data_IF_075030967218
#
_entry.id   IF_075030967218
#
_cell.length_a   1.000
_cell.length_b   1.000
_cell.length_c   1.000
_cell.angle_alpha   90.00
_cell.angle_beta   90.00
_cell.angle_gamma   90.00
#
_symmetry.space_group_name_H-M   'P 1'
#
loop_
_entity.id
_entity.type
_entity.pdbx_description
1 polymer ?
#
# COMPACT_ATOMS: atom_id res chain seq x y z
N UNK A 1 35.67 -67.94 68.63
CA UNK A 1 35.15 -69.53 69.28
C UNK A 1 34.64 -70.34 68.21
N UNK A 2 35.18 -71.41 67.53
CA UNK A 2 36.29 -72.29 68.02
C UNK A 2 36.99 -72.38 66.82
N UNK A 3 38.66 -72.89 66.63
CA UNK A 3 39.54 -73.96 67.06
C UNK A 3 39.31 -74.98 66.71
N UNK A 4 39.39 -75.63 65.77
CA UNK A 4 41.23 -76.21 66.16
C UNK A 4 41.13 -77.61 64.63
N UNK A 5 41.93 -77.80 63.45
CA UNK A 5 43.16 -78.24 63.59
C UNK A 5 43.18 -79.79 64.13
N UNK A 6 44.01 -80.81 63.27
CA UNK A 6 44.28 -82.18 63.45
C UNK A 6 43.79 -83.10 63.00
N UNK A 7 44.33 -84.29 61.44
CA UNK A 7 45.35 -84.98 61.70
C UNK A 7 45.58 -86.35 61.66
N UNK A 8 44.74 -86.99 60.83
CA UNK A 8 45.60 -88.45 60.28
C UNK A 8 45.22 -89.55 60.73
N UNK A 9 45.89 -90.81 60.70
CA UNK A 9 46.03 -91.61 59.72
C UNK A 9 45.30 -93.06 59.46
N UNK A 10 45.37 -93.78 58.30
CA UNK A 10 45.66 -95.31 58.04
C UNK A 10 45.63 -95.65 57.07
N UNK A 11 46.77 -95.73 56.06
CA UNK A 11 47.25 -97.37 55.89
C UNK A 11 46.60 -98.75 55.65
N UNK A 12 46.94 -99.13 54.39
CA UNK A 12 47.33 -100.72 54.30
C UNK A 12 47.52 -100.85 53.03
N UNK A 13 48.35 -101.07 52.18
CA UNK A 13 48.68 -102.27 51.38
C UNK A 13 48.48 -102.51 49.72
N UNK A 14 49.13 -101.77 48.79
CA UNK A 14 50.30 -103.17 48.54
C UNK A 14 49.55 -104.24 47.71
N UNK A 15 49.39 -104.13 46.09
CA UNK A 15 50.23 -105.14 45.57
C UNK A 15 50.21 -104.76 43.94
N UNK A 16 51.21 -105.41 43.49
CA UNK A 16 52.22 -105.20 41.98
C UNK A 16 51.51 -105.84 40.89
N UNK A 17 51.78 -104.96 40.06
CA UNK A 17 51.18 -105.40 39.01
C UNK A 17 51.49 -104.79 37.65
N UNK A 18 52.72 -105.22 36.58
CA UNK A 18 53.69 -104.51 36.05
C UNK A 18 53.13 -104.32 34.17
N UNK A 19 53.12 -103.17 34.04
CA UNK A 19 53.51 -103.09 32.15
C UNK A 19 52.05 -102.66 31.93
N UNK A 20 51.93 -101.24 31.46
CA UNK A 20 51.93 -101.34 30.09
C UNK A 20 51.94 -99.87 29.69
N UNK A 21 53.33 -98.95 29.56
CA UNK A 21 52.59 -97.58 29.29
C UNK A 21 52.07 -97.36 28.23
N UNK A 22 50.43 -96.76 28.44
CA UNK A 22 49.82 -96.13 27.95
C UNK A 22 49.81 -94.49 27.91
N UNK A 23 50.26 -94.13 26.53
CA UNK A 23 50.27 -93.03 26.88
C UNK A 23 48.79 -92.03 26.75
N UNK A 24 48.41 -91.17 27.77
CA UNK A 24 47.22 -90.82 28.52
C UNK A 24 47.06 -89.50 27.40
N UNK A 25 46.35 -90.59 26.06
CA UNK A 25 45.61 -89.15 25.14
C UNK A 25 44.76 -88.78 26.17
N UNK A 26 45.12 -87.68 26.23
CA UNK A 26 44.70 -86.22 26.64
C UNK A 26 42.84 -86.42 25.64
N UNK A 27 41.84 -86.86 25.99
CA UNK A 27 40.78 -86.74 25.30
C UNK A 27 40.40 -85.17 25.52
N UNK A 28 41.27 -84.16 24.08
CA UNK A 28 40.67 -83.20 24.49
C UNK A 28 39.51 -83.54 23.46
N UNK A 29 38.34 -83.25 24.27
CA UNK A 29 36.80 -83.39 23.22
C UNK A 29 37.06 -82.32 22.35
N UNK A 30 37.27 -82.43 21.28
CA UNK A 30 37.08 -81.89 20.05
C UNK A 30 35.59 -81.87 20.03
N UNK A 31 35.46 -80.63 20.36
CA UNK A 31 34.35 -79.22 19.92
C UNK A 31 34.15 -79.62 18.66
N UNK A 32 33.75 -80.50 18.02
CA UNK A 32 33.23 -80.61 16.35
C UNK A 32 32.51 -79.40 17.03
N UNK A 33 32.68 -78.42 16.15
CA UNK A 33 32.35 -76.94 15.59
C UNK A 33 31.97 -77.55 14.16
N UNK A 34 30.69 -77.61 13.92
CA UNK A 34 30.20 -77.77 12.31
C UNK A 34 31.44 -77.49 11.25
N UNK A 35 32.15 -77.67 10.32
CA UNK A 35 32.42 -77.24 9.32
C UNK A 35 31.46 -76.65 8.49
N UNK A 36 30.48 -75.86 8.94
CA UNK A 36 30.24 -75.13 8.22
C UNK A 36 31.32 -74.21 7.86
N UNK A 37 31.57 -74.30 6.40
CA UNK A 37 31.98 -73.26 5.66
C UNK A 37 31.55 -72.14 5.97
N UNK A 38 32.14 -71.56 6.87
CA UNK A 38 31.44 -70.15 6.87
C UNK A 38 32.63 -69.28 6.50
N UNK A 39 31.50 -69.24 5.09
CA UNK A 39 31.40 -67.51 3.98
C UNK A 39 31.36 -66.42 5.04
N UNK A 40 32.42 -66.17 5.23
CA UNK A 40 32.52 -64.40 5.88
C UNK A 40 31.27 -63.86 5.09
N UNK A 41 30.20 -63.30 5.83
CA UNK A 41 29.18 -62.34 5.23
C UNK A 41 30.23 -61.39 5.34
N UNK A 42 30.88 -60.99 4.47
CA UNK A 42 31.36 -59.24 3.86
C UNK A 42 30.00 -58.48 3.70
N UNK A 43 29.66 -58.53 5.33
CA UNK A 43 28.93 -57.51 5.35
C UNK A 43 29.33 -55.94 5.04
N UNK A 44 29.30 -55.56 3.47
CA UNK A 44 29.83 -54.09 3.11
C UNK A 44 29.10 -53.40 3.44
N UNK A 45 28.36 -53.71 4.31
CA UNK A 45 27.21 -52.43 4.57
C UNK A 45 27.35 -52.86 6.28
N UNK A 46 27.63 -51.57 6.88
CA UNK A 46 27.46 -51.54 8.39
C UNK A 46 26.05 -50.77 8.82
N UNK A 47 25.58 -50.99 9.93
CA UNK A 47 24.46 -50.79 10.23
C UNK A 47 24.01 -49.49 10.25
N UNK A 48 25.15 -48.14 10.05
CA UNK A 48 25.06 -47.20 9.65
C UNK A 48 25.16 -46.99 8.37
N UNK A 49 25.19 -47.61 7.62
CA UNK A 49 24.73 -47.56 6.07
C UNK A 49 23.66 -47.27 5.82
N UNK A 50 22.95 -46.42 6.70
CA UNK A 50 22.01 -45.56 5.61
C UNK A 50 22.10 -45.95 4.31
N UNK A 51 21.50 -46.52 3.19
CA UNK A 51 22.11 -45.93 2.09
C UNK A 51 21.16 -44.64 1.70
N UNK A 52 21.94 -43.36 1.60
CA UNK A 52 21.40 -42.20 1.13
C UNK A 52 21.22 -42.40 -0.45
N UNK A 53 19.63 -42.68 -0.43
CA UNK A 53 19.54 -42.55 -1.75
C UNK A 53 20.04 -41.20 -2.45
N UNK A 54 20.90 -41.26 -3.34
CA UNK A 54 21.81 -40.10 -4.00
C UNK A 54 20.51 -40.13 -4.76
N UNK A 55 19.59 -39.13 -5.13
CA UNK A 55 18.46 -38.75 -6.31
C UNK A 55 19.03 -37.57 -6.66
N UNK A 56 20.32 -37.86 -7.99
CA UNK A 56 20.99 -36.74 -8.70
C UNK A 56 20.71 -35.85 -9.13
N UNK A 57 19.02 -36.50 -9.73
CA UNK A 57 17.98 -35.36 -10.36
C UNK A 57 17.04 -34.23 -9.07
N UNK A 58 17.39 -34.62 -7.57
CA UNK A 58 16.66 -34.17 -6.43
C UNK A 58 18.02 -33.13 -6.00
N UNK A 59 19.19 -33.62 -6.22
CA UNK A 59 20.20 -32.51 -5.68
C UNK A 59 20.76 -31.44 -6.88
N UNK A 60 20.37 -31.73 -7.82
CA UNK A 60 20.45 -30.79 -8.87
C UNK A 60 19.33 -29.61 -8.92
N UNK A 61 18.48 -30.57 -9.12
CA UNK A 61 16.52 -29.45 -9.26
C UNK A 61 16.79 -28.24 -7.59
N UNK A 62 17.66 -29.09 -6.32
CA UNK A 62 17.61 -28.29 -5.46
C UNK A 62 19.12 -27.18 -5.23
N UNK A 63 19.95 -27.67 -5.82
CA UNK A 63 21.18 -26.79 -6.28
C UNK A 63 20.86 -25.71 -7.05
N UNK A 64 19.98 -26.04 -8.81
CA UNK A 64 19.37 -25.31 -9.20
C UNK A 64 18.17 -24.14 -8.68
N UNK A 65 17.75 -24.59 -7.86
CA UNK A 65 17.19 -24.20 -7.11
C UNK A 65 17.32 -22.75 -6.23
N UNK A 66 18.08 -23.45 -5.65
CA UNK A 66 19.20 -22.68 -4.19
C UNK A 66 19.63 -21.09 -5.36
N UNK A 67 20.36 -21.47 -6.41
CA UNK A 67 21.07 -20.48 -7.20
C UNK A 67 19.97 -19.69 -8.09
N UNK A 68 18.73 -20.08 -8.32
CA UNK A 68 17.59 -18.92 -8.99
C UNK A 68 16.90 -18.40 -8.09
N UNK A 69 16.64 -18.73 -6.65
CA UNK A 69 15.94 -17.57 -5.67
C UNK A 69 16.48 -16.32 -5.61
N UNK A 70 18.09 -16.52 -5.21
CA UNK A 70 18.29 -15.24 -5.30
C UNK A 70 18.47 -13.84 -6.51
N UNK A 71 18.52 -14.55 -7.65
CA UNK A 71 18.81 -13.89 -9.37
C UNK A 71 17.19 -13.66 -8.82
N UNK A 72 16.17 -14.67 -9.26
CA UNK A 72 14.80 -14.12 -9.37
C UNK A 72 14.61 -13.01 -8.41
N UNK A 73 14.64 -13.23 -6.94
CA UNK A 73 14.38 -12.40 -6.03
C UNK A 73 15.03 -10.85 -6.48
N UNK A 74 16.29 -10.89 -6.74
CA UNK A 74 16.74 -9.80 -7.14
C UNK A 74 16.09 -9.27 -8.16
N UNK A 75 15.71 -9.75 -9.49
CA UNK A 75 14.90 -9.53 -10.49
C UNK A 75 13.75 -8.68 -10.18
N UNK A 76 13.04 -9.39 -9.54
CA UNK A 76 11.66 -8.84 -8.92
C UNK A 76 12.09 -7.68 -8.01
N UNK A 77 13.03 -7.38 -7.02
CA UNK A 77 13.45 -6.04 -6.41
C UNK A 77 13.75 -4.81 -7.28
N UNK A 78 14.75 -5.54 -8.58
CA UNK A 78 14.60 -4.19 -9.37
C UNK A 78 13.76 -3.90 -9.82
N UNK A 79 12.62 -5.01 -10.37
CA UNK A 79 11.63 -4.32 -10.68
C UNK A 79 10.43 -3.58 -10.61
N UNK A 80 10.42 -3.83 -8.76
CA UNK A 80 9.39 -3.28 -7.99
C UNK A 80 9.97 -1.47 -7.88
N UNK A 81 11.39 -1.57 -7.49
CA UNK A 81 12.37 -0.19 -7.79
C UNK A 81 12.08 0.92 -9.16
N UNK A 82 12.05 0.20 -10.54
CA UNK A 82 11.62 1.12 -10.94
C UNK A 82 9.99 1.33 -11.48
N UNK A 83 9.12 -0.04 -10.77
CA UNK A 83 7.62 0.39 -10.69
C UNK A 83 7.20 1.61 -9.74
N UNK A 84 8.54 1.94 -8.28
CA UNK A 84 8.05 2.24 -7.78
C UNK A 84 8.47 4.03 -8.32
N UNK A 85 9.52 3.92 -8.53
CA UNK A 85 10.17 5.78 -9.64
C UNK A 85 9.03 5.40 -10.67
N UNK A 86 8.53 4.82 -10.95
CA UNK A 86 7.40 5.66 -11.86
C UNK A 86 6.05 6.01 -11.60
N UNK A 87 5.76 5.04 -10.57
CA UNK A 87 4.41 5.74 -9.49
C UNK A 87 4.87 6.72 -8.70
N UNK A 88 6.06 7.24 -8.43
CA UNK A 88 6.42 8.44 -7.65
C UNK A 88 6.63 9.74 -8.37
N UNK A 89 6.59 9.44 -9.90
CA UNK A 89 6.80 10.47 -10.75
C UNK A 89 5.54 11.02 -11.03
N UNK A 90 4.60 10.27 -11.43
CA UNK A 90 3.01 10.21 -11.46
C UNK A 90 2.08 10.82 -10.32
N UNK A 91 2.86 10.50 -8.93
CA UNK A 91 2.16 11.13 -7.49
C UNK A 91 2.82 12.58 -8.04
N UNK A 92 4.16 13.00 -8.23
CA UNK A 92 4.73 14.35 -7.88
C UNK A 92 4.23 15.07 -9.66
N UNK A 93 3.68 14.38 -10.88
CA UNK A 93 2.94 15.18 -11.82
C UNK A 93 1.57 16.15 -11.04
N UNK A 94 0.49 14.71 -10.52
CA UNK A 94 -0.50 15.06 -10.60
C UNK A 94 -0.08 16.02 -8.67
N UNK A 95 0.53 15.83 -8.05
CA UNK A 95 0.87 17.10 -6.93
C UNK A 95 1.29 18.39 -6.98
N UNK A 96 2.46 18.58 -8.37
CA UNK A 96 2.67 19.87 -9.33
C UNK A 96 0.92 20.36 -9.95
N UNK A 97 0.66 19.77 -10.67
CA UNK A 97 -0.79 20.56 -11.10
C UNK A 97 -1.84 20.55 -10.66
N UNK A 98 -1.49 20.39 -9.01
CA UNK A 98 -2.62 20.81 -8.14
C UNK A 98 -2.45 21.90 -7.41
N UNK A 99 -0.93 22.39 -7.61
CA UNK A 99 0.00 23.33 -6.43
C UNK A 99 -0.86 24.96 -7.31
N UNK A 100 -0.49 24.63 -8.66
CA UNK A 100 -1.04 25.92 -9.45
C UNK A 100 -2.35 26.80 -9.58
N UNK A 101 -2.71 27.71 -9.73
CA UNK A 101 -3.61 28.66 -9.40
C UNK A 101 -4.89 27.94 -10.48
N UNK A 102 -6.46 27.86 -10.02
CA UNK A 102 -7.57 27.35 -11.02
C UNK A 102 -7.53 28.14 -12.08
N UNK A 103 -7.29 27.57 -13.06
CA UNK A 103 -7.69 28.51 -14.24
C UNK A 103 -8.81 28.18 -15.04
N UNK A 104 -9.75 29.10 -15.96
CA UNK A 104 -10.85 29.12 -16.30
C UNK A 104 -10.99 27.41 -16.98
N UNK A 105 -11.78 26.93 -17.64
CA UNK A 105 -12.19 25.66 -18.47
C UNK A 105 -12.10 25.84 -19.78
N UNK A 106 -11.33 25.53 -20.57
CA UNK A 106 -11.17 26.15 -22.23
C UNK A 106 -12.75 25.75 -22.02
N UNK A 107 -13.08 26.60 -23.67
CA UNK A 107 -14.11 26.37 -24.55
C UNK A 107 -14.45 24.97 -25.24
N UNK A 108 -13.26 24.98 -25.50
CA UNK A 108 -13.35 23.45 -26.66
C UNK A 108 -12.90 22.45 -25.61
N UNK A 109 -13.43 21.93 -24.96
CA UNK A 109 -12.77 20.64 -23.63
C UNK A 109 -13.17 19.58 -24.20
N UNK A 110 -12.29 17.98 -24.58
CA UNK A 110 -12.87 17.29 -25.17
C UNK A 110 -12.54 15.73 -23.86
N UNK A 111 -13.60 14.95 -23.77
CA UNK A 111 -13.14 13.56 -22.50
C UNK A 111 -11.73 13.54 -22.87
N UNK A 112 -11.02 13.18 -24.35
CA UNK A 112 -9.15 12.92 -23.81
C UNK A 112 -8.83 13.61 -23.25
N UNK A 113 -8.69 15.13 -23.34
CA UNK A 113 -7.74 16.06 -22.59
C UNK A 113 -8.26 16.00 -20.74
N UNK A 114 -9.19 15.25 -20.83
CA UNK A 114 -9.07 14.79 -19.15
C UNK A 114 -8.04 14.02 -18.38
N UNK A 115 -7.67 13.53 -19.29
CA UNK A 115 -5.91 12.71 -18.76
C UNK A 115 -4.86 13.67 -18.29
N UNK A 116 -4.87 14.40 -19.72
CA UNK A 116 -3.84 15.28 -19.23
C UNK A 116 -3.76 16.55 -18.29
N UNK A 117 -5.38 16.70 -18.41
CA UNK A 117 -5.89 17.69 -17.40
C UNK A 117 -5.98 17.40 -15.61
N UNK A 118 -5.68 15.80 -15.70
CA UNK A 118 -6.15 14.82 -14.19
C UNK A 118 -5.49 15.85 -13.29
N UNK A 119 -6.18 16.15 -12.18
CA UNK A 119 -5.70 17.11 -10.89
C UNK A 119 -5.24 17.99 -11.23
N UNK A 120 -5.70 18.86 -12.22
CA UNK A 120 -5.97 20.33 -12.16
C UNK A 120 -7.20 21.09 -11.74
N UNK A 121 -6.45 22.06 -11.22
CA UNK A 121 -8.11 23.05 -10.61
C UNK A 121 -8.69 23.71 -11.99
N UNK A 122 -9.72 23.79 -12.17
CA UNK A 122 -10.48 24.60 -13.10
C UNK A 122 -11.47 25.60 -12.58
N UNK A 123 -12.01 26.47 -13.04
CA UNK A 123 -13.44 27.52 -12.81
C UNK A 123 -14.16 26.97 -13.46
N UNK A 124 -15.65 27.19 -13.31
CA UNK A 124 -16.39 27.12 -13.88
C UNK A 124 -17.33 27.98 -13.74
N UNK A 125 -18.58 28.81 -14.58
CA UNK A 125 -19.21 29.78 -14.53
C UNK A 125 -20.44 29.71 -15.01
N UNK A 126 -22.08 29.34 -14.28
CA UNK A 126 -22.97 28.91 -14.93
C UNK A 126 -23.85 28.69 -14.04
N UNK A 127 -25.10 27.88 -14.04
CA UNK A 127 -26.36 27.21 -13.13
C UNK A 127 -26.48 26.06 -13.09
N UNK A 128 -26.36 25.82 -12.21
CA UNK A 128 -27.20 24.54 -11.48
C UNK A 128 -28.85 23.81 -12.25
N UNK A 129 -28.66 22.60 -12.37
CA UNK A 129 -30.13 22.28 -13.03
C UNK A 129 -30.41 21.04 -11.55
N UNK A 130 -30.76 21.45 -10.47
CA UNK A 130 -31.33 20.59 -9.47
C UNK A 130 -32.07 19.76 -9.54
N UNK A 131 -33.09 19.89 -10.26
CA UNK A 131 -34.09 19.24 -10.69
C UNK A 131 -33.58 17.67 -11.34
N UNK A 132 -32.14 18.12 -11.66
CA UNK A 132 -31.90 16.80 -12.40
C UNK A 132 -30.80 16.02 -11.74
N UNK A 133 -30.45 16.04 -10.73
CA UNK A 133 -29.65 15.50 -9.69
C UNK A 133 -29.45 14.21 -9.58
N UNK A 134 -28.58 12.98 -9.55
CA UNK A 134 -28.01 11.96 -9.44
C UNK A 134 -27.48 11.56 -8.47
N UNK A 135 -27.86 10.58 -7.56
CA UNK A 135 -27.23 10.24 -6.63
C UNK A 135 -26.37 8.96 -6.68
N UNK A 136 -25.22 8.92 -6.02
CA UNK A 136 -24.43 7.34 -6.61
C UNK A 136 -23.78 6.95 -4.91
N UNK A 137 -24.50 5.88 -4.59
CA UNK A 137 -24.52 5.44 -2.87
C UNK A 137 -24.69 4.08 -3.04
N UNK A 138 -24.70 3.33 -1.17
CA UNK A 138 -24.21 4.08 -0.82
C UNK A 138 -23.22 4.41 -0.34
N UNK A 139 -22.61 5.87 0.31
CA UNK A 139 -21.40 6.40 0.82
C UNK A 139 -21.38 6.68 2.29
N UNK A 140 -20.68 6.75 3.68
CA UNK A 140 -20.29 6.88 4.56
C UNK A 140 -19.28 7.90 4.67
N UNK A 141 -19.41 9.13 5.34
CA UNK A 141 -18.24 9.81 5.41
C UNK A 141 -18.46 10.43 7.01
N UNK A 142 -17.72 10.11 8.04
CA UNK A 142 -17.64 10.49 8.82
C UNK A 142 -18.86 9.79 10.13
N UNK A 143 -19.06 8.27 9.64
CA UNK A 143 -19.70 7.35 10.21
C UNK A 143 -20.87 7.55 10.12
N UNK A 144 -21.73 8.57 9.32
CA UNK A 144 -22.93 8.61 8.71
C UNK A 144 -23.53 8.27 7.38
N UNK A 145 -24.77 7.91 6.92
CA UNK A 145 -24.53 7.07 5.58
C UNK A 145 -24.90 8.39 4.81
N UNK A 146 -25.06 8.37 3.08
CA UNK A 146 -25.36 9.52 2.70
C UNK A 146 -25.20 9.00 1.23
N UNK A 147 -24.94 10.07 0.23
CA UNK A 147 -24.49 9.94 -1.34
C UNK A 147 -24.35 10.86 -1.58
N UNK A 148 -23.40 10.62 -3.09
CA UNK A 148 -22.52 11.24 -3.37
C UNK A 148 -23.40 12.07 -4.55
N UNK A 149 -23.12 13.76 -4.54
CA UNK A 149 -24.16 14.29 -5.40
C UNK A 149 -23.87 14.92 -6.32
N UNK A 150 -24.08 13.77 -7.93
CA UNK A 150 -23.81 14.69 -9.24
C UNK A 150 -25.22 15.23 -9.72
N UNK A 151 -24.44 16.51 -10.19
CA UNK A 151 -25.43 17.84 -10.66
C UNK A 151 -25.00 18.45 -12.10
N UNK A 152 -25.99 18.46 -13.06
CA UNK A 152 -26.17 19.25 -14.18
C UNK A 152 -24.88 20.72 -13.98
N UNK A 153 -24.68 20.93 -14.46
CA UNK A 153 -24.13 22.16 -14.74
C UNK A 153 -24.15 22.90 -15.96
N UNK A 154 -25.04 24.13 -16.12
CA UNK A 154 -25.06 24.97 -17.67
C UNK A 154 -24.38 26.06 -17.61
N UNK A 155 -22.96 25.68 -18.28
CA UNK A 155 -22.23 26.81 -18.56
C UNK A 155 -22.26 28.02 -19.28
N UNK A 156 -22.57 29.33 -18.46
CA UNK A 156 -22.34 30.42 -19.04
C UNK A 156 -21.73 30.51 -20.12
N UNK A 157 -20.69 30.33 -20.78
CA UNK A 157 -20.20 30.87 -21.99
C UNK A 157 -20.08 30.30 -23.12
N UNK A 158 -20.95 29.11 -23.45
CA UNK A 158 -20.88 27.60 -24.26
C UNK A 158 -21.94 27.29 -23.78
N UNK A 159 -22.62 27.11 -22.85
CA UNK A 159 -23.85 26.49 -22.75
C UNK A 159 -24.25 25.20 -22.93
N UNK A 160 -22.70 24.55 -22.85
CA UNK A 160 -22.59 23.23 -22.61
C UNK A 160 -23.13 22.68 -21.50
N UNK A 161 -23.67 21.38 -20.72
CA UNK A 161 -24.14 20.49 -19.76
C UNK A 161 -22.77 20.37 -19.45
N UNK A 162 -22.33 20.29 -17.97
CA UNK A 162 -21.18 19.54 -17.57
C UNK A 162 -21.92 18.83 -16.42
N UNK A 163 -21.50 17.81 -16.20
CA UNK A 163 -21.49 17.07 -14.72
C UNK A 163 -20.66 16.93 -13.66
N UNK A 164 -21.12 17.68 -12.64
CA UNK A 164 -20.37 18.52 -11.81
C UNK A 164 -20.76 17.26 -10.06
N UNK A 165 -19.80 16.78 -9.76
CA UNK A 165 -19.71 16.13 -8.55
C UNK A 165 -19.47 17.27 -7.59
N UNK A 166 -20.59 17.24 -6.85
CA UNK A 166 -20.33 18.19 -6.08
C UNK A 166 -20.00 18.23 -4.61
N UNK A 167 -20.16 16.66 -4.29
CA UNK A 167 -19.63 16.14 -3.29
C UNK A 167 -20.47 15.32 -2.51
N UNK A 168 -20.46 15.09 -1.15
CA UNK A 168 -21.26 14.02 -0.01
C UNK A 168 -22.49 14.71 0.22
N UNK A 169 -23.99 14.04 0.17
CA UNK A 169 -24.78 14.65 1.54
C UNK A 169 -25.31 13.65 2.15
N UNK A 170 -26.03 14.09 3.05
CA UNK A 170 -26.43 12.98 4.22
C UNK A 170 -27.98 12.31 3.22
N UNK A 171 -28.61 11.34 4.10
CA UNK A 171 -29.45 10.54 3.40
C UNK A 171 -30.58 11.16 4.55
N UNK A 172 -30.36 12.22 5.24
CA UNK A 172 -31.73 12.34 5.78
C UNK A 172 -32.12 13.90 5.05
N UNK A 173 -31.20 14.38 3.85
CA UNK A 173 -31.36 15.34 3.22
C UNK A 173 -31.13 15.75 1.82
N UNK A 174 -31.39 14.31 1.58
CA UNK A 174 -31.03 14.24 -0.08
C UNK A 174 -31.87 14.91 -1.33
N UNK A 175 -33.01 15.25 -0.51
CA UNK A 175 -33.65 16.54 -1.39
C UNK A 175 -33.64 17.74 -1.30
N UNK A 176 -33.42 18.69 -2.40
CA UNK A 176 -33.07 19.77 -2.07
C UNK A 176 -33.67 20.71 -1.47
N UNK A 177 -35.33 20.54 -0.93
CA UNK A 177 -36.17 21.20 -0.38
C UNK A 177 -36.06 21.04 1.34
N UNK A 178 -35.85 20.12 1.73
CA UNK A 178 -35.20 19.64 2.95
C UNK A 178 -33.71 19.84 3.63
N UNK A 179 -32.50 20.51 2.38
CA UNK A 179 -31.24 21.36 2.75
C UNK A 179 -31.42 22.10 3.19
N UNK A 180 -30.71 22.80 4.47
CA UNK A 180 -30.29 23.60 5.77
C UNK A 180 -29.65 24.79 4.31
N UNK A 181 -29.40 25.96 4.29
CA UNK A 181 -28.45 26.92 3.40
C UNK A 181 -28.44 26.71 2.79
N UNK A 182 -29.88 27.04 2.24
CA UNK A 182 -30.21 27.24 0.60
C UNK A 182 -29.20 27.85 -0.04
N UNK A 183 -28.86 28.81 0.33
CA UNK A 183 -27.86 29.88 -0.84
C UNK A 183 -26.53 28.69 -1.12
N UNK A 184 -26.28 27.77 0.00
CA UNK A 184 -24.95 27.35 -0.49
C UNK A 184 -25.50 25.83 -1.11
N UNK A 185 -26.24 24.94 -0.31
CA UNK A 185 -26.58 23.80 -1.09
C UNK A 185 -27.47 23.59 -2.17
N UNK A 186 -28.15 25.22 -2.37
CA UNK A 186 -28.88 25.17 -3.50
C UNK A 186 -28.43 26.50 -4.23
N UNK A 187 -27.30 26.78 -4.51
CA UNK A 187 -27.14 28.23 -5.16
C UNK A 187 -28.25 28.45 -6.84
N UNK A 188 -28.90 29.09 -6.17
CA UNK A 188 -29.73 29.81 -7.62
C UNK A 188 -29.47 31.05 -7.58
N UNK A 189 -28.78 31.20 -9.26
CA UNK A 189 -28.47 32.53 -9.83
C UNK A 189 -27.87 32.46 -10.96
N UNK A 190 -27.84 33.39 -12.37
CA UNK A 190 -26.89 32.91 -13.25
C UNK A 190 -25.77 33.04 -13.63
N UNK A 191 -24.99 33.17 -12.36
CA UNK A 191 -23.45 33.15 -12.90
C UNK A 191 -22.58 32.59 -11.16
N UNK A 192 -22.95 31.37 -10.83
CA UNK A 192 -22.54 30.37 -9.60
C UNK A 192 -21.20 30.14 -10.53
N UNK A 193 -20.35 30.40 -9.67
CA UNK A 193 -18.82 30.47 -10.13
C UNK A 193 -18.52 28.92 -8.96
N UNK A 194 -17.47 27.62 -9.48
CA UNK A 194 -17.05 27.19 -9.02
C UNK A 194 -16.17 25.98 -9.19
N UNK A 195 -15.36 25.93 -8.42
CA UNK A 195 -13.99 25.55 -8.40
C UNK A 195 -13.81 23.38 -8.36
N UNK A 196 -13.72 23.46 -9.63
CA UNK A 196 -13.30 21.75 -9.72
C UNK A 196 -12.54 21.24 -10.33
N UNK A 197 -11.85 20.12 -9.42
CA UNK A 197 -10.83 19.41 -10.03
C UNK A 197 -11.26 18.44 -10.89
N UNK A 198 -10.46 18.31 -12.00
CA UNK A 198 -10.62 17.50 -13.50
C UNK A 198 -10.02 16.36 -12.82
N UNK A 199 -10.69 15.16 -13.14
CA UNK A 199 -10.99 13.87 -12.62
C UNK A 199 -10.83 13.15 -14.33
N UNK A 200 -9.67 11.89 -14.58
CA UNK A 200 -10.14 10.93 -15.52
C UNK A 200 -11.66 10.58 -15.42
N UNK A 201 -12.54 10.39 -16.59
CA UNK A 201 -13.72 9.71 -16.17
C UNK A 201 -13.69 8.26 -16.09
N UNK A 202 -14.40 8.50 -14.66
CA UNK A 202 -14.69 6.94 -13.99
C UNK A 202 -15.92 6.26 -15.23
N UNK A 203 -15.11 5.14 -15.73
CA UNK A 203 -16.06 3.82 -16.39
C UNK A 203 -16.20 2.82 -15.19
N UNK A 204 -17.11 2.29 -15.64
CA UNK A 204 -17.20 0.66 -14.57
C UNK A 204 -16.82 -0.23 -15.02
N UNK A 205 -16.28 -1.10 -13.97
CA UNK A 205 -14.80 -2.12 -13.79
C UNK A 205 -15.95 -3.51 -14.57
N UNK A 206 -15.44 -4.42 -15.00
CA UNK A 206 -16.02 -5.48 -15.67
C UNK A 206 -16.76 -6.29 -14.63
N UNK A 207 -16.69 -6.27 -13.70
CA UNK A 207 -17.60 -7.30 -12.30
C UNK A 207 -18.35 -6.15 -11.83
N UNK A 208 -18.66 -5.33 -12.16
CA UNK A 208 -19.91 -4.26 -11.80
C UNK A 208 -21.21 -4.78 -12.60
N UNK A 209 -22.15 -4.70 -11.80
CA UNK A 209 -23.11 -4.93 -12.42
C UNK A 209 -23.68 -4.02 -13.11
N UNK A 210 -25.05 -3.95 -14.15
CA UNK A 210 -25.48 -2.75 -15.06
C UNK A 210 -26.59 -2.09 -13.96
N UNK A 211 -26.88 -1.07 -14.06
CA UNK A 211 -28.11 -0.39 -13.48
C UNK A 211 -29.22 -1.29 -13.61
N UNK A 212 -30.43 -2.04 -12.92
CA UNK A 212 -31.58 -2.52 -12.96
C UNK A 212 -32.67 -1.57 -13.27
N UNK A 213 -32.60 -0.38 -12.88
CA UNK A 213 -33.94 0.55 -12.83
C UNK A 213 -33.39 1.75 -13.85
N UNK A 214 -33.94 2.08 -15.03
CA UNK A 214 -33.11 3.07 -15.84
C UNK A 214 -33.79 4.56 -15.36
N UNK A 215 -34.45 4.57 -14.42
CA UNK A 215 -35.53 5.63 -14.64
C UNK A 215 -34.85 6.51 -12.76
N UNK A 216 -34.79 5.68 -12.24
CA UNK A 216 -34.29 6.12 -11.00
C UNK A 216 -32.94 6.69 -11.05
N UNK A 217 -33.46 7.99 -10.17
CA UNK A 217 -32.11 8.82 -10.28
C UNK A 217 -30.80 8.31 -9.57
N UNK A 218 -30.43 7.22 -8.65
CA UNK A 218 -29.90 6.88 -8.04
C UNK A 218 -29.15 5.55 -8.78
N UNK A 219 -27.95 5.24 -8.13
CA UNK A 219 -26.35 4.93 -9.17
C UNK A 219 -25.73 4.07 -7.87
N UNK A 220 -25.37 3.05 -8.05
CA UNK A 220 -24.72 1.98 -7.06
C UNK A 220 -23.11 2.46 -7.71
N UNK A 221 -22.49 2.43 -8.70
CA UNK A 221 -21.38 2.64 -9.33
C UNK A 221 -20.99 3.75 -10.04
N UNK A 222 -20.24 5.01 -10.12
CA UNK A 222 -19.98 6.00 -10.60
C UNK A 222 -19.19 5.88 -11.92
N UNK A 223 -20.24 5.83 -13.11
CA UNK A 223 -20.15 5.45 -14.13
C UNK A 223 -20.43 6.66 -15.09
N UNK A 224 -19.32 7.53 -15.42
CA UNK A 224 -19.49 8.94 -16.47
C UNK A 224 -20.41 9.01 -17.44
N UNK A 225 -19.69 8.26 -18.20
CA UNK A 225 -20.61 8.23 -19.80
C UNK A 225 -21.60 7.77 -19.64
N UNK A 226 -22.11 6.89 -19.00
CA UNK A 226 -23.70 6.75 -18.80
C UNK A 226 -24.65 7.67 -18.16
N UNK A 227 -24.11 8.19 -16.92
CA UNK A 227 -24.45 9.30 -16.03
C UNK A 227 -24.65 10.48 -17.16
N UNK A 228 -23.61 10.60 -17.61
CA UNK A 228 -23.45 11.74 -18.89
C UNK A 228 -24.71 11.68 -19.97
N UNK A 229 -25.33 10.48 -20.47
CA UNK A 229 -25.98 10.44 -21.37
C UNK A 229 -27.27 10.29 -20.47
N UNK A 230 -27.50 9.40 -19.57
CA UNK A 230 -28.87 9.77 -18.71
C UNK A 230 -29.36 12.11 -18.85
N UNK A 231 -28.32 12.41 -18.61
CA UNK A 231 -28.45 13.74 -18.52
C UNK A 231 -28.31 14.77 -19.33
N UNK A 232 -27.75 14.07 -20.71
CA UNK A 232 -27.40 14.86 -21.60
C UNK A 232 -26.40 15.67 -21.40
N UNK A 233 -25.38 15.74 -20.57
CA UNK A 233 -23.81 16.32 -20.14
C UNK A 233 -22.94 15.51 -21.19
N UNK A 234 -21.75 16.35 -21.02
CA UNK A 234 -20.57 15.67 -21.65
C UNK A 234 -19.76 14.77 -20.70
N UNK A 235 -19.52 14.07 -21.18
CA UNK A 235 -18.90 12.77 -20.51
C UNK A 235 -17.88 13.13 -19.37
N UNK A 236 -17.65 14.42 -18.89
CA UNK A 236 -16.42 14.87 -18.22
C UNK A 236 -16.42 14.82 -16.65
N UNK A 237 -15.68 14.39 -15.71
CA UNK A 237 -15.39 14.34 -14.28
C UNK A 237 -14.99 15.57 -13.87
N UNK A 238 -15.97 16.61 -13.40
CA UNK A 238 -15.19 17.25 -12.62
C UNK A 238 -15.93 17.40 -11.01
N UNK A 239 -15.14 17.48 -10.37
CA UNK A 239 -15.09 17.31 -9.26
C UNK A 239 -14.96 18.58 -8.38
N UNK A 240 -16.44 19.47 -7.91
CA UNK A 240 -16.05 20.15 -6.93
C UNK A 240 -15.24 20.10 -5.70
N UNK A 241 -14.48 21.46 -5.31
CA UNK A 241 -13.54 21.38 -4.19
C UNK A 241 -14.17 21.29 -2.96
N UNK A 242 -13.75 20.78 -1.96
CA UNK A 242 -14.50 21.50 -0.74
C UNK A 242 -13.92 22.57 -0.75
N UNK A 243 -15.40 23.35 0.14
CA UNK A 243 -15.31 24.91 0.19
C UNK A 243 -16.37 25.44 1.30
N UNK A 244 -15.65 25.65 2.65
CA UNK A 244 -16.50 26.11 3.65
C UNK A 244 -16.95 27.42 3.89
N UNK A 245 -16.40 28.10 2.45
CA UNK A 245 -16.51 30.06 2.93
C UNK A 245 -17.91 30.37 2.05
N UNK A 246 -18.79 31.13 2.93
CA UNK A 246 -19.69 31.64 2.53
C UNK A 246 -19.60 32.41 1.36
N UNK A 247 -20.33 31.89 -0.05
CA UNK A 247 -20.45 32.51 -1.30
C UNK A 247 -21.85 33.11 -1.50
N UNK A 248 -21.86 34.54 -1.63
CA UNK A 248 -23.03 35.42 -2.08
C UNK A 248 -22.76 35.46 -3.92
N UNK A 249 -24.01 34.63 -4.41
CA UNK A 249 -23.81 34.41 -5.73
C UNK A 249 -24.87 35.48 -6.49
N UNK A 250 -24.64 36.69 -6.64
CA UNK A 250 -25.60 37.66 -7.21
C UNK A 250 -26.85 36.94 -7.97
N UNK A 251 -28.27 36.73 -7.32
CA UNK A 251 -29.49 36.75 -7.91
C UNK A 251 -29.85 37.26 -9.18
N UNK A 252 -30.08 37.37 -10.47
CA UNK A 252 -30.26 38.13 -11.37
C UNK A 252 -31.07 39.28 -10.95
N UNK A 253 -31.15 40.12 -10.19
CA UNK A 253 -31.70 41.63 -10.70
C UNK A 253 -30.62 42.91 -11.00
N UNK A 254 -29.89 42.51 -12.00
CA UNK A 254 -29.59 43.23 -12.79
C UNK A 254 -29.61 44.58 -13.32
N UNK A 255 -30.05 45.18 -12.34
CA UNK A 255 -31.40 46.67 -12.96
C UNK A 255 -31.52 47.63 -11.60
N UNK A 256 -31.12 47.70 -10.45
CA UNK A 256 -30.93 47.94 -9.12
C UNK A 256 -29.79 48.52 -8.47
N UNK A 257 -29.26 47.77 -8.64
CA UNK A 257 -27.72 47.92 -8.13
C UNK A 257 -26.44 48.79 -8.43
N UNK A 258 -26.90 48.90 -9.65
CA UNK A 258 -26.08 49.85 -10.37
C UNK A 258 -26.07 51.48 -10.03
N UNK A 259 -27.26 51.84 -9.45
CA UNK A 259 -27.70 53.24 -9.48
C UNK A 259 -27.03 53.98 -7.79
N UNK A 260 -26.57 52.97 -7.17
CA UNK A 260 -25.69 53.88 -5.83
C UNK A 260 -24.60 53.45 -5.58
N UNK A 261 -23.36 53.08 -6.71
CA UNK A 261 -22.35 53.13 -6.78
C UNK A 261 -21.44 54.35 -7.57
N UNK A 262 -21.72 55.29 -7.69
CA UNK A 262 -20.47 56.51 -8.06
C UNK A 262 -19.76 56.76 -7.12
N UNK A 263 -18.52 56.78 -8.00
CA UNK A 263 -16.80 57.26 -7.82
C UNK A 263 -16.15 55.97 -6.80
N UNK A 264 -15.53 55.34 -7.40
CA UNK A 264 -13.76 55.08 -6.85
C UNK A 264 -13.17 54.95 -8.24
N UNK A 265 -12.44 56.23 -8.77
CA UNK A 265 -12.27 56.22 -10.06
C UNK A 265 -10.25 55.46 -9.76
N UNK A 266 -10.08 54.43 -10.82
CA UNK A 266 -8.99 53.48 -10.47
C UNK A 266 -7.67 54.72 -11.09
N UNK A 267 -7.20 55.55 -10.17
CA UNK A 267 -5.87 56.10 -10.26
C UNK A 267 -4.70 54.72 -10.57
N UNK A 268 -3.89 55.30 -11.73
CA UNK A 268 -3.00 54.43 -12.40
C UNK A 268 -1.92 53.95 -11.42
N UNK A 269 -1.68 52.69 -11.64
CA UNK A 269 -0.61 52.27 -10.04
C UNK A 269 0.94 52.62 -10.37
N UNK A 270 1.10 53.39 -11.02
CA UNK A 270 3.02 54.04 -10.96
C UNK A 270 3.54 55.26 -10.40
N UNK A 271 1.84 55.41 -9.54
CA UNK A 271 2.40 56.67 -8.37
C UNK A 271 2.72 56.00 -7.03
N UNK A 272 3.44 54.34 -7.19
CA UNK A 272 4.02 53.83 -5.71
C UNK A 272 5.24 54.28 -5.68
N UNK A 273 5.84 54.62 -7.08
CA UNK A 273 7.37 54.85 -6.98
C UNK A 273 7.84 56.50 -6.66
N UNK A 274 6.87 56.98 -5.90
CA UNK A 274 7.77 58.33 -6.48
C UNK A 274 7.14 59.08 -5.20
N UNK A 275 7.81 58.43 -3.73
CA UNK A 275 7.79 59.19 -2.53
C UNK A 275 8.71 58.72 -1.67
N UNK A 276 10.32 59.05 -2.08
CA UNK A 276 10.80 59.17 -0.31
C UNK A 276 12.25 60.71 -0.95
N UNK A 277 11.69 61.39 -0.43
CA UNK A 277 12.63 62.88 -0.33
C UNK A 277 12.20 63.65 1.12
N UNK A 278 12.83 63.24 2.25
CA UNK A 278 12.83 63.66 3.38
C UNK A 278 12.27 64.80 3.59
N UNK A 279 11.91 65.52 4.95
CA UNK A 279 12.75 66.62 5.83
C UNK A 279 12.45 66.27 7.52
N UNK A 280 13.14 67.15 8.34
CA UNK A 280 13.75 67.12 9.72
C UNK A 280 13.09 67.93 10.41
N UNK A 281 12.56 68.28 11.38
CA UNK A 281 12.06 69.58 12.76
C UNK A 281 10.80 69.17 13.58
N UNK A 282 10.89 69.35 14.31
CA UNK A 282 10.00 68.83 15.58
C UNK A 282 9.36 70.11 16.39
N UNK A 283 8.69 69.98 16.93
CA UNK A 283 7.80 70.80 18.26
C UNK A 283 6.35 70.30 18.02
N UNK A 284 4.94 70.41 19.06
CA UNK A 284 4.17 70.88 18.85
C UNK A 284 2.97 70.13 19.42
N UNK A 285 3.63 69.99 20.81
CA UNK A 285 1.85 69.63 22.11
C UNK A 285 0.28 69.47 21.12
N UNK A 286 -0.15 68.67 21.79
CA UNK A 286 -2.30 68.24 21.83
C UNK A 286 -2.61 67.32 21.42
N UNK A 287 -3.44 66.86 21.11
CA UNK A 287 -4.65 65.90 20.79
C UNK A 287 -4.86 64.77 21.21
N UNK A 288 -5.53 64.24 21.74
CA UNK A 288 -6.17 62.62 22.48
C UNK A 288 -6.14 61.42 20.81
N UNK A 289 -5.39 60.54 21.15
CA UNK A 289 -5.55 59.39 21.01
C UNK A 289 -6.83 59.20 20.12
N UNK A 290 -7.51 59.65 18.81
CA UNK A 290 -8.02 58.91 18.26
C UNK A 290 -7.53 57.62 17.41
N UNK A 291 -7.85 56.96 18.41
CA UNK A 291 -7.13 55.44 17.51
C UNK A 291 -7.66 55.26 15.66
N UNK A 292 -6.40 55.48 15.38
CA UNK A 292 -6.51 55.28 13.84
C UNK A 292 -7.38 54.41 13.41
N UNK A 293 -8.60 54.16 12.64
CA UNK A 293 -9.14 53.07 11.98
C UNK A 293 -7.97 52.84 11.15
N UNK A 294 -7.19 51.40 11.21
CA UNK A 294 -7.07 50.91 10.36
C UNK A 294 -7.58 50.45 8.77
N UNK A 295 -7.77 51.14 7.95
CA UNK A 295 -9.32 49.86 7.26
C UNK A 295 -8.77 48.84 6.77
N UNK A 296 -9.56 48.13 7.97
CA UNK A 296 -9.33 46.53 7.89
C UNK A 296 -10.09 46.37 6.93
N UNK A 297 -9.72 45.69 5.76
CA UNK A 297 -10.49 44.99 4.36
C UNK A 297 -10.85 43.52 4.91
N UNK A 298 -11.33 44.30 6.15
CA UNK A 298 -12.05 42.40 6.47
C UNK A 298 -13.62 42.46 6.35
N UNK A 299 -14.03 42.34 4.83
CA UNK A 299 -15.42 41.85 4.31
C UNK A 299 -15.61 40.59 4.89
N UNK A 300 -15.68 39.79 6.07
CA UNK A 300 -16.81 38.95 6.21
C UNK A 300 -16.78 37.43 6.09
N UNK A 301 -15.83 36.75 5.50
CA UNK A 301 -15.99 35.47 5.69
C UNK A 301 -16.45 34.68 6.53
N UNK A 302 -17.77 34.40 6.83
CA UNK A 302 -17.99 33.51 7.83
C UNK A 302 -17.84 32.02 7.26
N UNK A 303 -16.95 31.50 8.30
CA UNK A 303 -16.53 29.92 7.65
C UNK A 303 -17.34 28.67 8.46
N UNK A 304 -17.86 28.26 7.28
CA UNK A 304 -18.82 26.96 8.83
C UNK A 304 -17.82 26.05 8.76
N UNK A 305 -18.23 24.70 9.57
CA UNK A 305 -17.67 23.36 9.82
C UNK A 305 -17.87 22.49 8.98
N UNK A 306 -17.98 21.52 8.80
CA UNK A 306 -17.55 20.66 8.09
C UNK A 306 -19.00 19.99 8.84
N UNK A 307 -19.29 19.84 10.12
CA UNK A 307 -20.35 18.65 10.40
C UNK A 307 -21.33 19.99 10.18
N UNK A 308 -21.31 20.82 10.24
CA UNK A 308 -22.86 22.05 9.74
C UNK A 308 -23.26 21.86 8.30
N UNK A 309 -22.33 21.88 7.69
CA UNK A 309 -22.73 21.34 6.54
C UNK A 309 -23.22 20.12 5.97
N UNK A 310 -22.64 18.88 7.10
CA UNK A 310 -23.59 17.91 6.78
C UNK A 310 -24.58 17.64 7.61
N UNK A 311 -25.22 18.50 8.35
CA UNK A 311 -26.22 18.24 9.36
C UNK A 311 -27.33 19.46 8.49
N UNK A 312 -26.86 20.43 7.69
CA UNK A 312 -27.97 21.10 7.16
C UNK A 312 -28.07 20.68 5.53
N UNK A 313 -27.23 19.60 5.42
CA UNK A 313 -27.45 19.23 3.75
C UNK A 313 -26.43 19.58 2.62
N UNK A 314 -25.66 20.52 2.77
CA UNK A 314 -24.83 20.65 2.23
C UNK A 314 -24.09 19.78 1.63
N UNK A 315 -23.96 20.31 -0.02
CA UNK A 315 -22.60 19.35 -0.19
C UNK A 315 -21.65 19.30 0.16
N UNK A 316 -20.54 18.74 0.84
CA UNK A 316 -19.07 18.51 1.06
C UNK A 316 -18.56 17.83 0.19
N UNK A 317 -17.75 18.48 -0.32
CA UNK A 317 -16.77 18.02 -1.77
C UNK A 317 -15.62 17.66 -1.22
N UNK A 318 -14.63 17.20 -2.05
CA UNK A 318 -13.39 16.30 -1.67
C UNK A 318 -12.39 17.18 -1.50
N UNK A 319 -11.52 16.77 -0.84
CA UNK A 319 -10.40 17.77 -0.33
C UNK A 319 -9.44 17.41 -1.77
N UNK A 320 -8.69 18.32 -2.30
CA UNK A 320 -7.79 17.98 -4.09
C UNK A 320 -6.69 17.25 -2.73
N UNK A 321 -6.44 16.09 -2.90
CA UNK A 321 -5.50 15.65 -2.50
C UNK A 321 -5.38 14.21 -3.17
N UNK A 322 -3.81 13.81 -3.65
CA UNK A 322 -3.27 12.25 -4.60
C UNK A 322 -3.63 11.19 -3.83
N UNK A 323 -4.35 10.85 -3.53
CA UNK A 323 -4.37 9.30 -2.63
C UNK A 323 -3.70 8.11 -3.41
N UNK A 324 -2.60 8.01 -3.73
CA UNK A 324 -1.96 6.89 -4.28
C UNK A 324 -1.26 5.88 -3.58
N UNK A 325 -1.86 5.06 -2.73
CA UNK A 325 -1.05 3.81 -1.76
C UNK A 325 0.11 3.56 -2.72
N UNK A 326 1.36 3.61 -1.89
CA UNK A 326 2.73 3.02 -2.36
C UNK A 326 2.84 2.22 -1.35
N UNK A 327 3.13 0.95 -1.64
CA UNK A 327 3.29 -0.44 -1.05
C UNK A 327 4.11 -0.62 -1.69
N UNK A 328 5.02 -0.30 -3.04
CA UNK A 328 6.25 -1.00 -3.32
C UNK A 328 7.75 -0.90 -2.96
N UNK A 329 7.58 0.30 -1.85
CA UNK A 329 8.65 0.52 -1.14
C UNK A 329 8.79 -0.92 -0.01
N UNK A 330 7.73 -1.18 0.50
CA UNK A 330 7.69 -2.61 1.42
C UNK A 330 8.16 -3.71 0.41
N UNK A 331 7.76 -4.18 -0.67
CA UNK A 331 7.88 -4.94 -1.44
C UNK A 331 9.64 -4.80 -1.77
N UNK A 332 9.74 -4.14 -2.57
CA UNK A 332 11.14 -3.63 -2.64
C UNK A 332 12.33 -3.89 -1.26
N UNK A 333 11.83 -3.76 -0.41
CA UNK A 333 12.43 -4.74 0.76
C UNK A 333 12.68 -6.15 1.07
N UNK A 334 11.29 -6.65 0.92
CA UNK A 334 11.12 -8.21 1.01
C UNK A 334 12.13 -8.62 -0.05
N UNK A 335 11.58 -8.37 -1.60
CA UNK A 335 12.80 -8.96 -2.60
C UNK A 335 14.17 -8.85 -2.13
N UNK A 336 15.11 -7.92 -1.95
CA UNK A 336 16.40 -7.47 -1.71
C UNK A 336 16.31 -8.23 -0.64
N UNK A 337 15.97 -8.36 0.56
CA UNK A 337 16.08 -9.13 1.64
C UNK A 337 16.03 -10.28 1.46
N UNK A 338 15.32 -11.13 0.91
CA UNK A 338 14.99 -12.15 0.34
C UNK A 338 16.52 -12.71 -0.89
N UNK A 339 16.43 -11.98 -1.68
CA UNK A 339 17.90 -11.84 -2.45
C UNK A 339 19.42 -12.36 -1.50
N UNK A 340 19.13 -10.93 -0.89
CA UNK A 340 20.52 -11.08 0.06
C UNK A 340 20.69 -12.44 1.14
N UNK A 341 19.84 -12.62 1.78
CA UNK A 341 19.58 -13.76 2.98
C UNK A 341 19.56 -15.24 2.05
N UNK A 342 19.15 -15.19 0.58
CA UNK A 342 19.54 -16.39 0.35
C UNK A 342 21.22 -16.42 -0.46
N UNK A 343 21.45 -15.23 -0.82
CA UNK A 343 22.95 -15.68 -2.02
C UNK A 343 24.06 -15.79 -0.09
N UNK A 344 23.80 -15.64 0.94
CA UNK A 344 24.50 -15.44 2.34
C UNK A 344 23.68 -17.20 2.49
N UNK A 345 23.41 -17.72 2.44
CA UNK A 345 22.87 -19.27 2.49
C UNK A 345 23.72 -19.87 1.77
N UNK A 346 23.40 -19.64 0.14
CA UNK A 346 24.37 -20.37 -0.95
C UNK A 346 26.17 -20.09 -0.67
N UNK A 347 26.21 -19.06 -0.10
CA UNK A 347 27.92 -18.77 0.38
C UNK A 347 28.18 -19.81 1.09
N UNK A 348 27.58 -19.79 2.21
CA UNK A 348 27.84 -20.90 3.24
C UNK A 348 27.83 -22.27 2.80
N UNK A 349 26.32 -22.65 2.51
CA UNK A 349 26.00 -23.94 1.71
C UNK A 349 27.76 -24.73 0.63
N UNK A 350 27.82 -23.54 -0.45
CA UNK A 350 29.64 -24.11 -1.22
C UNK A 350 30.46 -23.84 -0.22
N UNK A 351 30.51 -23.43 0.80
CA UNK A 351 31.89 -23.34 1.45
C UNK A 351 31.64 -24.40 3.01
N UNK A 352 30.34 -24.83 3.10
CA UNK A 352 30.37 -26.31 4.07
C UNK A 352 30.47 -27.51 3.53
N UNK A 353 30.13 -27.45 2.42
CA UNK A 353 30.12 -28.55 1.34
C UNK A 353 31.70 -28.64 1.07
N UNK A 354 32.82 -28.33 1.58
CA UNK A 354 34.20 -28.52 1.27
C UNK A 354 34.82 -29.56 2.47
N UNK A 355 33.91 -29.30 3.38
CA UNK A 355 34.37 -30.10 5.06
C UNK A 355 34.32 -31.42 5.64
N UNK A 356 33.59 -32.04 4.82
CA UNK A 356 32.37 -33.37 5.54
C UNK A 356 32.73 -34.43 4.81
N UNK A 357 33.68 -34.92 4.33
CA UNK A 357 34.44 -35.95 3.35
C UNK A 357 35.67 -36.78 4.97
N UNK A 358 35.15 -37.60 5.62
CA UNK A 358 36.23 -38.04 6.67
C UNK A 358 36.83 -38.59 5.08
N UNK A 359 37.88 -39.02 5.05
CA UNK A 359 38.79 -39.73 4.06
C UNK A 359 38.90 -40.37 4.50
N UNK A 360 38.96 -41.84 3.88
CA UNK A 360 38.87 -43.42 4.28
C UNK A 360 40.46 -43.74 5.15
N UNK A 361 41.18 -42.47 4.62
CA UNK A 361 42.49 -43.08 5.00
C UNK A 361 41.97 -42.84 6.43
N UNK A 362 41.93 -41.78 6.78
CA UNK A 362 41.76 -41.11 8.62
C UNK A 362 40.89 -42.12 9.43
N UNK A 363 39.95 -43.04 8.93
CA UNK A 363 39.29 -43.72 9.21
C UNK A 363 39.70 -44.86 9.58
N UNK A 364 40.99 -45.58 8.53
CA UNK A 364 41.99 -46.85 8.81
C UNK A 364 42.53 -46.39 9.65
N UNK A 365 43.61 -45.14 10.16
CA UNK A 365 44.35 -44.94 11.02
C UNK A 365 44.03 -44.59 12.17
N UNK A 366 42.15 -44.30 12.37
CA UNK A 366 41.81 -44.33 13.61
C UNK A 366 41.43 -46.17 14.13
N UNK A 367 41.44 -46.55 13.62
CA UNK A 367 41.25 -47.73 13.28
C UNK A 367 42.34 -48.57 13.84
N UNK A 368 43.65 -48.46 13.18
CA UNK A 368 44.38 -48.69 13.79
C UNK A 368 44.85 -48.35 14.93
N UNK A 369 44.40 -47.41 15.44
CA UNK A 369 44.83 -46.66 16.64
C UNK A 369 44.57 -46.95 17.72
N UNK A 370 43.33 -47.42 17.78
CA UNK A 370 42.68 -48.38 18.39
C UNK A 370 42.64 -49.72 18.66
N UNK A 371 42.98 -50.46 17.64
CA UNK A 371 43.36 -51.73 18.03
C UNK A 371 44.71 -52.14 18.30
N UNK A 372 45.94 -50.93 18.36
CA UNK A 372 46.85 -51.00 18.93
C UNK A 372 47.02 -50.38 20.15
N UNK A 373 46.05 -50.11 20.85
CA UNK A 373 45.56 -49.78 22.07
C UNK A 373 44.92 -50.38 23.22
N UNK A 374 44.36 -51.88 22.39
CA UNK A 374 43.91 -53.31 22.82
C UNK A 374 44.77 -54.31 22.72
N UNK A 375 45.80 -54.34 22.54
CA UNK A 375 46.65 -55.06 22.48
C UNK A 375 47.63 -54.68 23.44
#
# INVERSE_FOLDING_TARGET
MLRLAGITPSLRRCAFQRHQLFLARYQIRSVKTSTVDWKPIHTSKTPDDHERQNHPWARRFFLTLMCAIPVVSFYLGMWQLRRLKWKTELIAQCEDRLTYDPVPLPQKFTPEMCEDWEYRRVVVKGEFKHEEEIFVGPRVRNGIKGYLLFTPFVRKDTGERLLIERGWVSEDRVLPTERGLQHLSVPRGDNVEVVCLVRKPLTKGRFQWDKTDDESRVWQVTDIPAMAAATGTLPLHLQAIEDFHNHHWPVGDSDRAAANSSSSGSGPWWKFWKKNGGKTGPEGVDAPMASAAVPSSQSDSIEYNEFQFMREGVPVGKVPAVDLRNTHTQYMLTWFGLSFFSTVLLFFAIRGSKGSAVSQSHLKTSKLKHARKNT
#
